data_IF_309900651754
#
_entry.id   IF_309900651754
#
_cell.length_a   1.000
_cell.length_b   1.000
_cell.length_c   1.000
_cell.angle_alpha   90.00
_cell.angle_beta   90.00
_cell.angle_gamma   90.00
#
_symmetry.space_group_name_H-M   'P 1'
#
loop_
_entity.id
_entity.type
_entity.pdbx_description
1 polymer ?
#
# COMPACT_ATOMS: atom_id res chain seq x y z
N UNK A 1 19.56 14.68 10.08
CA UNK A 1 18.45 13.13 9.74
C UNK A 1 19.19 12.51 8.79
N UNK A 2 19.44 11.29 8.63
CA UNK A 2 20.01 10.61 7.85
C UNK A 2 19.39 10.25 6.67
N UNK A 3 19.75 10.55 5.92
CA UNK A 3 19.18 9.95 3.96
C UNK A 3 18.67 8.61 3.99
N UNK A 4 17.94 7.75 5.39
CA UNK A 4 18.30 6.57 5.26
C UNK A 4 17.23 5.70 3.85
N UNK A 5 18.14 4.86 3.17
CA UNK A 5 17.45 3.79 1.93
C UNK A 5 16.32 3.32 2.90
N UNK A 6 15.06 3.41 1.87
CA UNK A 6 14.10 2.33 2.47
C UNK A 6 13.79 1.47 1.17
N UNK A 7 13.71 1.49 0.59
CA UNK A 7 13.75 0.49 -0.63
C UNK A 7 15.14 0.74 -1.54
N UNK A 8 15.65 -0.69 -1.87
CA UNK A 8 16.63 -1.06 -2.66
C UNK A 8 16.23 -1.61 -3.82
N UNK A 9 16.11 -0.80 -5.29
CA UNK A 9 15.85 -2.08 -6.35
C UNK A 9 17.42 -2.50 -7.10
N UNK A 10 17.36 -3.76 -6.89
CA UNK A 10 18.53 -4.13 -8.29
C UNK A 10 17.85 -5.02 -9.24
N UNK A 11 18.80 -4.54 -10.59
CA UNK A 11 18.28 -5.65 -11.60
C UNK A 11 17.05 -6.14 -11.63
N UNK A 12 16.16 -5.20 -11.38
CA UNK A 12 14.67 -5.93 -10.90
C UNK A 12 13.85 -6.35 -12.64
N UNK A 13 13.43 -7.52 -12.52
CA UNK A 13 12.69 -7.70 -13.79
C UNK A 13 11.11 -7.98 -13.41
N UNK A 14 10.12 -6.99 -14.20
CA UNK A 14 8.79 -6.88 -13.72
C UNK A 14 8.24 -7.95 -15.11
N UNK A 15 6.74 -8.92 -14.67
CA UNK A 15 5.84 -9.12 -15.74
C UNK A 15 4.83 -9.78 -15.19
N UNK A 16 4.15 -11.10 -15.65
CA UNK A 16 2.88 -11.23 -15.57
C UNK A 16 2.95 -12.93 -15.79
N UNK A 17 2.27 -13.72 -15.63
CA UNK A 17 1.94 -15.28 -16.61
C UNK A 17 1.36 -14.56 -17.65
N UNK A 18 1.62 -15.53 -18.45
CA UNK A 18 1.12 -15.25 -19.71
C UNK A 18 0.79 -16.69 -20.47
N UNK A 19 0.09 -16.79 -21.77
CA UNK A 19 -0.59 -18.29 -22.56
C UNK A 19 0.69 -18.69 -23.31
N UNK A 20 2.01 -17.98 -23.04
CA UNK A 20 2.83 -19.23 -23.63
C UNK A 20 3.91 -18.72 -22.56
N UNK A 21 3.99 -18.38 -21.41
CA UNK A 21 5.24 -18.41 -20.65
C UNK A 21 5.03 -16.90 -20.17
N UNK A 22 6.22 -16.59 -19.31
CA UNK A 22 6.38 -15.00 -18.05
C UNK A 22 6.41 -13.94 -19.55
N UNK A 23 5.58 -12.95 -19.49
CA UNK A 23 5.35 -11.87 -20.27
C UNK A 23 6.15 -11.02 -19.84
N UNK A 24 7.11 -10.55 -19.76
CA UNK A 24 8.07 -9.31 -19.24
C UNK A 24 7.70 -8.18 -19.73
N UNK A 25 7.45 -7.32 -18.62
CA UNK A 25 6.87 -5.75 -18.99
C UNK A 25 8.28 -4.61 -18.72
N UNK A 26 9.33 -4.80 -17.89
CA UNK A 26 10.65 -4.31 -17.49
C UNK A 26 11.85 -5.02 -17.20
N UNK A 27 12.70 -4.64 -17.78
CA UNK A 27 13.87 -5.43 -17.09
C UNK A 27 14.84 -4.29 -16.33
N UNK A 28 16.08 -4.90 -15.81
CA UNK A 28 17.17 -4.31 -15.26
C UNK A 28 16.93 -2.70 -14.71
N UNK A 29 15.97 -2.97 -14.17
CA UNK A 29 15.33 -1.68 -12.99
C UNK A 29 15.91 -2.07 -12.03
N UNK A 30 17.17 -0.41 -11.65
CA UNK A 30 17.89 -0.10 -10.77
C UNK A 30 17.55 1.25 -9.63
N UNK A 31 17.23 1.20 -8.79
CA UNK A 31 16.67 2.26 -8.09
C UNK A 31 17.04 2.36 -6.52
N UNK A 32 16.86 3.55 -6.14
CA UNK A 32 16.81 4.00 -4.39
C UNK A 32 15.83 4.72 -4.13
N UNK A 33 14.62 4.29 -3.11
CA UNK A 33 13.69 4.96 -3.00
C UNK A 33 14.22 5.86 -0.90
N UNK A 34 14.31 7.00 -0.75
CA UNK A 34 14.86 7.25 0.54
C UNK A 34 13.80 7.76 1.48
N UNK A 35 14.14 7.79 2.92
CA UNK A 35 13.54 8.12 3.71
C UNK A 35 12.78 10.15 3.66
N UNK A 36 11.53 10.25 3.93
CA UNK A 36 11.43 11.83 3.84
C UNK A 36 11.07 12.44 1.94
N UNK A 37 11.39 11.82 1.48
CA UNK A 37 11.35 11.58 -0.54
C UNK A 37 9.83 11.41 -0.65
N UNK A 38 8.91 12.39 -1.86
CA UNK A 38 8.70 11.61 -2.75
C UNK A 38 8.76 11.54 -4.21
N UNK A 39 8.57 9.85 -4.37
CA UNK A 39 9.37 9.91 -5.60
C UNK A 39 8.01 9.37 -6.82
N UNK A 40 8.30 10.31 -7.18
CA UNK A 40 7.36 10.06 -9.00
C UNK A 40 7.31 9.10 -10.11
N UNK A 41 7.04 8.11 -10.16
CA UNK A 41 7.02 7.49 -11.34
C UNK A 41 5.96 7.80 -12.36
N UNK A 42 7.02 8.29 -13.43
CA UNK A 42 6.39 8.71 -14.87
C UNK A 42 6.47 7.79 -16.13
N UNK A 43 5.43 7.65 -16.88
CA UNK A 43 5.81 7.27 -18.32
C UNK A 43 4.49 6.85 -18.93
N UNK A 44 4.71 6.31 -20.37
CA UNK A 44 3.29 6.27 -21.15
C UNK A 44 2.17 5.59 -20.22
N UNK A 45 0.92 5.61 -21.10
CA UNK A 45 0.23 3.97 -20.42
C UNK A 45 0.91 3.07 -20.71
N UNK A 46 0.98 2.24 -20.07
CA UNK A 46 1.10 0.66 -20.70
C UNK A 46 2.47 0.06 -20.55
N UNK A 47 3.03 1.56 -19.89
CA UNK A 47 5.22 0.97 -19.75
C UNK A 47 4.94 0.26 -18.77
N UNK A 48 4.17 -0.12 -18.15
CA UNK A 48 4.65 -1.18 -17.24
C UNK A 48 4.75 -0.60 -15.57
N UNK A 49 4.21 0.80 -15.17
CA UNK A 49 4.11 1.41 -14.17
C UNK A 49 3.21 0.80 -13.15
N UNK A 50 2.00 0.13 -13.19
CA UNK A 50 1.41 -0.70 -12.10
C UNK A 50 1.63 -1.86 -12.10
N UNK A 51 2.50 -2.43 -13.30
CA UNK A 51 3.02 -3.53 -13.06
C UNK A 51 4.35 -3.78 -11.76
N UNK A 52 5.68 -2.45 -12.23
CA UNK A 52 6.06 -2.32 -11.00
C UNK A 52 5.66 -1.86 -9.30
N UNK A 53 4.64 -0.80 -9.60
CA UNK A 53 4.08 -0.75 -8.43
C UNK A 53 3.52 -2.02 -7.43
N UNK A 54 3.03 -3.42 -8.03
CA UNK A 54 2.12 -4.22 -8.00
C UNK A 54 3.38 -5.27 -7.14
N UNK A 55 4.99 -5.17 -8.23
CA UNK A 55 6.07 -5.77 -7.77
C UNK A 55 6.21 -5.23 -6.23
N UNK A 56 6.61 -3.96 -6.44
CA UNK A 56 7.08 -3.29 -5.03
C UNK A 56 6.24 -3.61 -4.43
N UNK A 57 4.72 -3.41 -4.16
CA UNK A 57 3.90 -3.67 -3.44
C UNK A 57 3.43 -4.92 -2.61
N UNK A 58 4.52 -6.35 -3.42
CA UNK A 58 4.44 -7.90 -2.95
C UNK A 58 3.26 -8.68 -3.16
N UNK A 59 2.48 -7.66 -4.10
CA UNK A 59 1.17 -8.30 -4.87
C UNK A 59 1.34 -8.88 -5.98
N UNK A 60 2.12 -8.96 -6.40
CA UNK A 60 2.78 -10.21 -7.37
C UNK A 60 4.51 -10.26 -7.37
N UNK A 61 5.24 -11.68 -7.13
CA UNK A 61 6.77 -11.63 -7.23
C UNK A 61 7.18 -11.54 -8.16
N UNK A 62 8.63 -10.80 -8.53
CA UNK A 62 9.44 -10.04 -9.57
C UNK A 62 9.99 -11.38 -10.02
N UNK A 63 9.90 -11.10 -11.66
CA UNK A 63 10.53 -12.18 -12.23
C UNK A 63 12.05 -12.40 -12.14
N UNK A 64 12.52 -11.63 -11.68
CA UNK A 64 14.07 -11.15 -11.51
C UNK A 64 14.65 -10.54 -11.00
N UNK A 65 15.57 -10.11 -10.20
CA UNK A 65 16.50 -9.17 -9.60
C UNK A 65 15.74 -9.52 -8.13
N UNK A 66 16.03 -7.87 -7.67
CA UNK A 66 16.27 -8.08 -5.69
C UNK A 66 15.74 -6.62 -5.66
N UNK A 67 14.31 -6.89 -4.98
CA UNK A 67 14.01 -5.79 -4.08
C UNK A 67 14.28 -5.93 -2.32
N UNK A 68 14.75 -4.91 -1.48
CA UNK A 68 15.37 -4.52 -0.54
C UNK A 68 14.18 -3.88 0.44
N UNK A 69 13.69 -4.06 1.32
CA UNK A 69 12.91 -2.44 2.07
C UNK A 69 13.32 -2.66 3.35
N UNK A 70 13.55 -1.61 3.99
CA UNK A 70 14.05 -0.86 5.06
C UNK A 70 15.55 -2.08 5.47
N UNK A 71 16.05 -2.45 4.19
CA UNK A 71 17.54 -2.94 4.79
C UNK A 71 17.42 -4.93 4.69
N UNK A 72 16.04 -5.45 4.59
CA UNK A 72 15.39 -6.44 4.51
C UNK A 72 15.05 -6.99 2.87
N UNK A 73 15.76 -8.01 2.79
CA UNK A 73 14.68 -8.87 1.22
C UNK A 73 13.32 -8.89 0.92
N UNK A 74 12.36 -8.68 0.21
CA UNK A 74 10.92 -8.59 0.17
C UNK A 74 10.52 -9.66 0.51
N UNK A 75 11.36 -10.68 -0.15
CA UNK A 75 10.74 -12.11 -0.09
C UNK A 75 11.14 -12.38 1.24
N UNK A 76 11.65 -12.27 1.74
CA UNK A 76 12.25 -12.88 3.91
C UNK A 76 10.81 -12.04 4.53
N UNK A 77 9.89 -11.44 4.47
CA UNK A 77 9.01 -10.66 4.79
C UNK A 77 7.85 -11.92 4.82
N UNK A 78 7.17 -11.74 5.99
CA UNK A 78 5.91 -12.28 6.48
C UNK A 78 4.62 -11.06 5.83
N UNK A 79 3.51 -11.72 5.72
CA UNK A 79 2.47 -10.76 4.92
C UNK A 79 2.50 -9.74 6.07
N UNK A 80 2.21 -10.20 7.29
CA UNK A 80 2.03 -9.32 8.71
C UNK A 80 3.53 -8.52 8.54
N UNK A 81 4.30 -9.04 8.81
CA UNK A 81 5.36 -8.05 8.77
C UNK A 81 5.37 -6.60 7.99
N UNK A 82 4.90 -7.23 6.73
CA UNK A 82 4.72 -6.21 5.16
C UNK A 82 3.69 -5.70 5.26
N UNK A 83 2.93 -5.75 5.66
CA UNK A 83 1.83 -4.78 6.33
C UNK A 83 2.25 -3.72 7.07
N UNK A 84 3.16 -4.19 8.29
CA UNK A 84 3.54 -3.20 9.27
C UNK A 84 4.45 -1.96 8.53
N UNK A 85 5.08 -2.01 7.28
CA UNK A 85 6.39 -1.51 6.63
C UNK A 85 5.47 -0.53 5.15
N UNK A 86 4.90 -1.03 4.56
CA UNK A 86 4.02 -0.55 3.34
C UNK A 86 2.56 -0.50 3.87
N UNK A 87 2.37 0.57 3.43
CA UNK A 87 0.73 0.89 3.31
C UNK A 87 0.80 1.12 1.91
N UNK A 88 -0.21 0.92 1.07
CA UNK A 88 -0.60 1.10 -0.39
C UNK A 88 -2.36 1.68 -0.70
N UNK A 89 -1.86 2.41 -0.96
CA UNK A 89 -3.80 3.29 -1.80
C UNK A 89 -3.63 2.86 -3.28
N UNK A 90 -4.61 1.87 -3.39
CA UNK A 90 -4.78 1.58 -5.07
C UNK A 90 -6.64 2.45 -5.49
N UNK A 91 -6.07 2.29 -6.69
CA UNK A 91 -6.62 3.42 -7.27
C UNK A 91 -8.23 2.77 -7.74
N UNK A 92 -8.34 1.48 -7.55
CA UNK A 92 -9.75 0.84 -7.90
C UNK A 92 -10.40 1.20 -6.86
N UNK A 93 -11.95 1.02 -7.41
CA UNK A 93 -13.42 1.09 -6.80
C UNK A 93 -13.37 0.18 -5.68
N UNK A 94 -13.13 0.13 -4.68
CA UNK A 94 -13.53 -0.83 -3.21
C UNK A 94 -15.01 -0.95 -3.11
N UNK A 95 -15.56 -2.18 -4.06
CA UNK A 95 -17.09 -1.93 -3.93
C UNK A 95 -17.80 -2.91 -2.13
N UNK A 96 -17.00 -1.88 -1.22
CA UNK A 96 -17.21 -2.61 0.26
C UNK A 96 -18.74 -2.08 0.47
N UNK A 97 -19.72 -2.80 0.33
CA UNK A 97 -21.27 -2.95 0.84
C UNK A 97 -21.34 -2.65 2.31
N UNK A 98 -22.31 -2.21 2.94
CA UNK A 98 -22.41 -2.51 4.83
C UNK A 98 -21.19 -2.47 5.01
N UNK A 99 -20.27 -1.13 5.06
CA UNK A 99 -19.21 -0.64 6.09
C UNK A 99 -19.15 1.01 5.77
N UNK A 100 -19.15 1.11 7.24
CA UNK A 100 -18.83 2.42 7.66
C UNK A 100 -17.67 3.21 7.55
N UNK A 101 -17.20 4.48 7.19
CA UNK A 101 -15.54 4.88 7.17
C UNK A 101 -14.79 4.36 8.44
N UNK A 102 -15.03 4.69 9.86
CA UNK A 102 -14.63 4.34 10.59
C UNK A 102 -13.81 2.49 10.45
N UNK A 103 -15.24 1.91 10.53
CA UNK A 103 -14.85 0.12 10.02
C UNK A 103 -13.69 0.24 9.13
N UNK A 104 -13.94 0.58 8.13
CA UNK A 104 -12.40 0.92 6.89
C UNK A 104 -11.64 0.91 7.22
N UNK A 105 -11.28 2.32 8.10
CA UNK A 105 -9.72 3.19 8.93
C UNK A 105 -9.51 2.08 9.74
N UNK A 106 -10.57 1.20 10.52
CA UNK A 106 -10.25 0.40 11.43
C UNK A 106 -9.35 -0.99 11.02
N UNK A 107 -9.70 -1.13 9.85
CA UNK A 107 -9.21 -2.73 9.25
C UNK A 107 -7.76 -2.02 8.69
N UNK A 108 -7.25 -0.70 9.04
CA UNK A 108 -5.68 -0.62 8.75
C UNK A 108 -4.62 -0.73 10.22
N UNK A 109 -5.79 -1.26 10.96
CA UNK A 109 -5.10 -1.94 12.33
C UNK A 109 -4.98 -3.41 12.27
N UNK A 110 -5.32 -3.72 11.45
CA UNK A 110 -5.10 -5.64 11.04
C UNK A 110 -3.71 -6.10 11.75
N UNK A 111 -2.77 -5.29 11.38
CA UNK A 111 -1.54 -5.69 11.37
C UNK A 111 -0.59 -5.85 13.10
N UNK A 112 -1.78 -4.92 13.50
CA UNK A 112 -1.67 -4.91 14.88
C UNK A 112 -2.62 -5.88 16.29
N UNK A 113 -3.44 -5.79 15.34
CA UNK A 113 -4.64 -7.01 16.14
C UNK A 113 -4.36 -8.11 16.38
N UNK A 114 -5.22 -8.85 17.43
CA UNK A 114 -4.83 -9.77 17.29
C UNK A 114 -5.86 -11.08 16.57
N UNK A 115 -5.96 -12.25 16.39
CA UNK A 115 -7.12 -13.20 15.76
C UNK A 115 -8.42 -12.80 15.57
N UNK A 116 -8.99 -12.31 16.74
CA UNK A 116 -10.43 -12.13 16.40
C UNK A 116 -10.58 -10.38 15.76
N UNK A 117 -9.90 -9.93 15.69
CA UNK A 117 -9.55 -8.13 14.83
C UNK A 117 -10.40 -7.12 16.01
N UNK A 118 -10.53 -7.67 17.23
CA UNK A 118 -10.91 -6.25 17.87
C UNK A 118 -9.75 -5.45 18.22
N UNK A 119 -10.27 -3.93 18.05
CA UNK A 119 -9.96 -2.99 18.19
C UNK A 119 -9.51 -2.31 19.74
N UNK A 120 -8.72 -2.28 20.21
CA UNK A 120 -8.00 -1.71 21.40
C UNK A 120 -8.60 -0.57 22.02
N UNK A 121 -7.84 0.58 22.91
CA UNK A 121 -8.56 1.86 23.17
C UNK A 121 -7.50 2.62 21.80
N UNK A 122 -6.71 1.85 22.31
CA UNK A 122 -5.11 2.65 21.31
C UNK A 122 -5.71 2.39 19.98
N UNK A 123 -5.72 1.55 19.31
CA UNK A 123 -6.37 1.31 18.42
C UNK A 123 -7.55 2.16 17.38
N UNK A 124 -8.74 2.34 18.60
CA UNK A 124 -9.45 3.90 18.07
C UNK A 124 -9.02 4.93 18.23
N UNK A 125 -8.21 5.17 18.80
CA UNK A 125 -7.11 6.59 19.00
C UNK A 125 -6.66 7.09 17.58
N UNK A 126 -5.65 5.93 17.18
CA UNK A 126 -4.71 5.95 15.86
C UNK A 126 -6.49 5.88 15.02
N UNK A 127 -7.14 5.43 14.63
CA UNK A 127 -8.01 5.17 13.94
C UNK A 127 -8.75 6.88 14.26
N UNK A 128 -8.95 7.63 14.91
CA UNK A 128 -9.14 8.97 15.30
C UNK A 128 -8.26 10.03 14.83
N UNK A 129 -7.31 9.60 14.74
CA UNK A 129 -6.28 10.27 14.56
C UNK A 129 -6.51 10.57 13.04
N UNK A 130 -6.07 9.16 12.32
CA UNK A 130 -5.99 9.29 11.11
C UNK A 130 -7.19 9.60 10.26
N UNK A 131 -7.98 9.64 10.76
CA UNK A 131 -9.26 10.32 10.06
C UNK A 131 -9.55 11.68 10.21
N UNK A 132 -8.87 12.64 11.68
CA UNK A 132 -8.44 13.89 11.54
C UNK A 132 -7.92 14.65 10.79
N UNK A 133 -6.28 13.38 10.23
CA UNK A 133 -5.45 14.05 9.75
C UNK A 133 -5.81 13.90 8.47
N UNK A 134 -6.95 13.53 7.86
CA UNK A 134 -7.28 13.86 6.42
C UNK A 134 -8.43 14.66 6.48
N UNK A 135 -8.79 15.19 7.43
CA UNK A 135 -9.75 16.00 7.82
C UNK A 135 -11.31 15.45 6.89
N UNK A 136 -11.98 14.31 7.50
CA UNK A 136 -13.19 13.27 7.58
C UNK A 136 -13.70 13.08 8.45
N UNK A 137 -13.61 13.85 9.06
CA UNK A 137 -14.35 13.46 10.61
C UNK A 137 -16.08 13.23 10.60
N UNK A 138 -16.50 14.24 9.81
CA UNK A 138 -18.18 14.40 9.38
C UNK A 138 -18.37 13.13 8.79
N UNK A 139 -17.62 12.90 7.57
CA UNK A 139 -17.67 10.88 7.42
C UNK A 139 -17.69 9.76 8.54
N UNK A 140 -17.06 10.08 9.32
CA UNK A 140 -17.20 8.91 10.19
C UNK A 140 -17.76 8.03 9.98
N UNK A 141 -19.14 8.03 10.17
CA UNK A 141 -20.01 7.42 10.95
C UNK A 141 -20.87 7.01 8.97
N UNK A 142 -20.38 7.39 8.27
CA UNK A 142 -21.03 7.63 6.67
C UNK A 142 -20.61 5.89 5.88
N UNK A 143 -21.43 5.35 5.83
CA UNK A 143 -21.55 4.45 4.78
C UNK A 143 -20.38 4.51 3.50
N UNK A 144 -19.00 3.98 3.15
CA UNK A 144 -18.21 3.78 2.04
C UNK A 144 -18.71 4.17 0.77
N UNK A 145 -20.08 3.02 0.43
CA UNK A 145 -20.79 2.84 -0.55
C UNK A 145 -21.71 4.74 -1.45
N UNK A 146 -21.44 5.71 -0.09
CA UNK A 146 -22.56 6.57 -0.38
C UNK A 146 -21.06 7.93 -0.63
N UNK A 147 -20.19 7.34 -0.34
CA UNK A 147 -19.07 8.27 -0.66
C UNK A 147 -19.20 9.10 -2.05
N UNK A 148 -18.78 9.97 -2.31
CA UNK A 148 -18.35 10.94 -3.74
C UNK A 148 -16.87 9.83 -4.16
N UNK A 149 -16.26 10.04 -4.72
CA UNK A 149 -15.12 9.63 -5.50
C UNK A 149 -13.96 10.15 -4.89
N UNK A 150 -14.01 11.68 -4.39
CA UNK A 150 -13.06 12.62 -3.90
C UNK A 150 -12.57 12.30 -2.51
N UNK A 151 -13.98 11.79 -1.94
CA UNK A 151 -14.31 11.86 -0.18
C UNK A 151 -13.92 9.93 0.00
N UNK A 152 -14.21 9.36 -0.94
CA UNK A 152 -13.28 7.88 -1.18
C UNK A 152 -12.05 7.91 -1.16
N UNK A 153 -11.50 8.78 -1.73
CA UNK A 153 -9.90 8.60 -2.06
C UNK A 153 -9.10 8.80 -0.50
N UNK A 154 -9.93 10.59 0.38
CA UNK A 154 -9.70 10.70 1.81
C UNK A 154 -9.83 9.25 2.23
N UNK A 155 -10.65 8.83 2.40
CA UNK A 155 -10.70 8.26 3.19
C UNK A 155 -9.23 6.68 2.69
N UNK A 156 -9.13 6.15 1.77
CA UNK A 156 -8.24 5.38 1.19
C UNK A 156 -6.95 5.93 1.90
N UNK A 157 -6.66 7.55 1.69
CA UNK A 157 -5.27 8.19 2.45
C UNK A 157 -5.05 8.01 3.79
N UNK A 158 -6.57 7.54 4.37
CA UNK A 158 -6.26 7.72 6.30
C UNK A 158 -5.57 6.53 6.43
N UNK A 159 -5.51 5.25 5.47
CA UNK A 159 -5.41 4.01 5.84
C UNK A 159 -3.84 3.99 5.45
N UNK A 160 -2.89 4.83 5.39
CA UNK A 160 -1.47 4.94 5.27
C UNK A 160 -1.01 6.15 6.46
N UNK A 161 -1.94 6.33 7.26
CA UNK A 161 -1.30 6.82 8.22
C UNK A 161 -1.91 5.77 9.75
N UNK A 162 -1.99 4.59 9.33
CA UNK A 162 -2.48 3.51 10.67
C UNK A 162 -1.50 2.67 10.91
#
# INVERSE_FOLDING_TARGET
MMNQETIHIRKLTTGYPGKGGTKIVAKDIDATIRSGELTCLLGANGVGKSTLLRTLSAFQPPVGGEIEIMGKKLTDYTDKQLATVIGVVLTEKCSLRNMTVEELVGMGRSPYTGFWGNLSKEDKNTVNDAIALVRIEDLKYRMVHTLSDGERQKVMLSLIHI
#
